data_IF_358064942044
#
_entry.id   IF_358064942044
#
_cell.length_a   1.000
_cell.length_b   1.000
_cell.length_c   1.000
_cell.angle_alpha   90.00
_cell.angle_beta   90.00
_cell.angle_gamma   90.00
#
_symmetry.space_group_name_H-M   'P 1'
#
loop_
_entity.id
_entity.type
_entity.pdbx_description
1 polymer ?
#
# COMPACT_ATOMS: atom_id res chain seq x y z
N UNK A 1 -95.13 -44.48 -47.66
CA UNK A 1 -93.85 -44.24 -49.00
C UNK A 1 -92.94 -43.13 -48.34
N UNK A 2 -91.68 -43.98 -47.98
CA UNK A 2 -90.85 -44.40 -48.52
C UNK A 2 -89.44 -43.48 -48.77
N UNK A 3 -88.76 -43.39 -48.31
CA UNK A 3 -87.16 -43.53 -49.08
C UNK A 3 -86.50 -41.99 -49.24
N UNK A 4 -85.88 -41.05 -49.15
CA UNK A 4 -84.44 -40.78 -48.36
C UNK A 4 -83.41 -40.76 -50.16
N UNK A 5 -82.54 -39.58 -49.28
CA UNK A 5 -80.93 -39.56 -49.95
C UNK A 5 -81.56 -38.43 -50.98
N UNK A 6 -80.34 -37.46 -50.31
CA UNK A 6 -79.13 -37.08 -51.47
C UNK A 6 -77.93 -37.72 -52.59
N UNK A 7 -77.60 -37.32 -53.71
CA UNK A 7 -76.34 -36.50 -53.27
C UNK A 7 -75.52 -35.50 -54.45
N UNK A 8 -74.67 -35.06 -54.25
CA UNK A 8 -73.71 -34.78 -55.09
C UNK A 8 -72.92 -34.13 -56.73
N UNK A 9 -72.41 -33.42 -56.05
CA UNK A 9 -70.87 -32.86 -56.73
C UNK A 9 -70.45 -33.02 -58.11
N UNK A 10 -69.83 -32.12 -58.82
CA UNK A 10 -68.85 -31.93 -59.56
C UNK A 10 -67.32 -31.40 -59.58
N UNK A 11 -66.44 -32.04 -59.02
CA UNK A 11 -64.99 -32.57 -59.88
C UNK A 11 -64.48 -31.87 -60.36
N UNK A 12 -63.08 -31.57 -60.35
CA UNK A 12 -61.69 -32.40 -60.18
C UNK A 12 -60.35 -31.40 -60.00
N UNK A 13 -59.70 -31.62 -58.84
CA UNK A 13 -58.21 -32.63 -58.72
C UNK A 13 -56.96 -31.95 -60.21
N UNK A 14 -55.65 -31.48 -58.83
CA UNK A 14 -54.65 -32.12 -59.34
C UNK A 14 -53.50 -31.36 -58.35
N UNK A 15 -52.80 -31.87 -57.28
CA UNK A 15 -51.61 -32.45 -57.10
C UNK A 15 -50.92 -31.96 -57.52
N UNK A 16 -49.68 -31.32 -56.75
CA UNK A 16 -48.96 -32.23 -55.51
C UNK A 16 -47.63 -31.17 -54.73
N UNK A 17 -47.76 -32.02 -53.18
CA UNK A 17 -46.41 -31.85 -52.99
C UNK A 17 -45.28 -30.96 -52.55
N UNK A 18 -44.44 -30.20 -51.43
CA UNK A 18 -44.39 -31.15 -50.12
C UNK A 18 -44.03 -29.97 -48.70
N UNK A 19 -43.81 -30.62 -48.48
CA UNK A 19 -43.80 -30.19 -46.72
C UNK A 19 -42.71 -28.93 -46.05
N UNK A 20 -42.96 -27.81 -45.49
CA UNK A 20 -41.88 -27.90 -43.85
C UNK A 20 -42.82 -26.77 -43.07
N UNK A 21 -42.49 -26.97 -41.97
CA UNK A 21 -43.57 -26.10 -41.13
C UNK A 21 -42.27 -24.33 -40.59
N UNK A 22 -43.85 -23.90 -39.92
CA UNK A 22 -43.14 -23.22 -38.59
C UNK A 22 -44.21 -21.84 -38.59
N UNK A 23 -44.59 -21.16 -37.70
CA UNK A 23 -45.54 -19.72 -37.18
C UNK A 23 -44.87 -19.33 -37.04
N UNK A 24 -45.36 -17.84 -37.12
CA UNK A 24 -44.66 -16.28 -37.42
C UNK A 24 -45.68 -15.32 -36.90
N UNK A 25 -45.43 -14.79 -35.54
CA UNK A 25 -46.36 -13.69 -35.15
C UNK A 25 -45.92 -12.32 -35.33
N UNK A 26 -46.53 -11.70 -35.75
CA UNK A 26 -46.40 -10.70 -36.44
C UNK A 26 -46.87 -9.00 -35.41
N UNK A 27 -45.23 -8.34 -35.05
CA UNK A 27 -45.26 -7.37 -33.38
C UNK A 27 -45.39 -6.04 -34.28
N UNK A 28 -45.86 -5.26 -34.23
CA UNK A 28 -45.78 -3.47 -34.45
C UNK A 28 -44.92 -2.87 -33.84
N UNK A 29 -43.79 -2.72 -34.63
CA UNK A 29 -42.45 -1.88 -33.52
C UNK A 29 -43.11 -0.33 -34.15
N UNK A 30 -43.07 0.49 -33.05
CA UNK A 30 -42.33 2.08 -32.82
C UNK A 30 -41.39 2.09 -32.60
N UNK A 31 -41.07 3.46 -33.42
CA UNK A 31 -39.89 3.61 -33.36
C UNK A 31 -39.46 4.98 -32.02
N UNK A 32 -38.39 3.88 -31.08
CA UNK A 32 -37.88 4.34 -30.11
C UNK A 32 -37.30 5.79 -30.21
N UNK A 33 -37.32 6.73 -29.64
CA UNK A 33 -36.42 8.12 -29.68
C UNK A 33 -34.89 7.56 -29.41
N UNK A 34 -33.41 7.58 -30.41
CA UNK A 34 -32.25 7.36 -29.56
C UNK A 34 -32.05 8.28 -28.41
N UNK A 35 -31.91 6.91 -27.12
CA UNK A 35 -31.52 7.72 -26.01
C UNK A 35 -29.71 8.20 -25.99
N UNK A 36 -29.87 9.19 -25.87
CA UNK A 36 -28.65 10.01 -26.39
C UNK A 36 -27.80 9.00 -24.78
N UNK A 37 -27.13 8.43 -24.90
CA UNK A 37 -25.99 7.43 -24.14
C UNK A 37 -25.50 8.98 -23.27
N UNK A 38 -25.49 9.04 -21.81
CA UNK A 38 -25.41 10.32 -21.44
C UNK A 38 -23.55 9.91 -21.13
N UNK A 39 -23.17 11.22 -21.60
CA UNK A 39 -21.24 11.61 -21.29
C UNK A 39 -20.96 10.90 -19.55
N UNK A 40 -19.80 9.87 -20.02
CA UNK A 40 -18.87 9.64 -18.38
C UNK A 40 -18.69 10.75 -18.02
N UNK A 41 -18.68 10.78 -16.59
CA UNK A 41 -17.61 11.84 -16.18
C UNK A 41 -16.01 11.39 -15.83
N UNK A 42 -15.64 12.25 -16.48
CA UNK A 42 -14.17 12.44 -16.02
C UNK A 42 -14.01 12.52 -14.60
N UNK A 43 -12.70 12.19 -14.33
CA UNK A 43 -12.17 12.12 -12.90
C UNK A 43 -12.44 13.18 -12.18
N UNK A 44 -13.10 12.91 -10.89
CA UNK A 44 -13.73 14.23 -9.87
C UNK A 44 -12.82 15.17 -9.34
N UNK A 45 -13.17 16.53 -9.71
CA UNK A 45 -11.92 17.83 -9.74
C UNK A 45 -11.73 17.73 -7.86
N UNK A 46 -10.21 18.08 -7.67
CA UNK A 46 -9.81 17.99 -6.10
C UNK A 46 -8.85 19.50 -6.37
N UNK A 47 -8.81 20.13 -5.03
CA UNK A 47 -8.77 21.14 -4.90
C UNK A 47 -7.30 21.13 -4.66
N UNK A 48 -6.44 20.25 -4.44
CA UNK A 48 -5.08 20.10 -3.98
C UNK A 48 -4.62 19.86 -5.67
N UNK A 49 -5.13 19.90 -6.24
CA UNK A 49 -4.39 19.51 -7.95
C UNK A 49 -4.39 20.63 -8.78
N UNK A 50 -3.09 21.01 -9.33
CA UNK A 50 -3.11 21.69 -10.70
C UNK A 50 -3.30 20.99 -11.86
N UNK A 51 -4.11 21.78 -12.56
CA UNK A 51 -4.89 21.61 -13.82
C UNK A 51 -4.38 22.37 -14.69
N UNK A 52 -3.94 22.22 -16.03
CA UNK A 52 -3.42 22.92 -17.35
C UNK A 52 -4.28 22.65 -18.42
N UNK A 53 -4.31 23.69 -19.42
CA UNK A 53 -5.39 24.16 -19.99
C UNK A 53 -5.89 22.91 -20.80
N UNK A 54 -6.60 22.74 -21.21
CA UNK A 54 -7.16 21.63 -21.68
C UNK A 54 -7.68 20.09 -20.80
N UNK A 55 -7.04 20.60 -19.59
CA UNK A 55 -7.66 19.25 -18.69
C UNK A 55 -8.75 19.10 -18.30
N UNK A 56 -9.49 17.69 -18.33
CA UNK A 56 -10.86 17.69 -17.77
C UNK A 56 -11.17 16.92 -16.56
N UNK A 57 -12.01 17.49 -15.27
CA UNK A 57 -12.18 17.18 -14.28
C UNK A 57 -13.97 17.25 -13.72
N UNK A 58 -14.68 16.39 -13.35
CA UNK A 58 -15.99 15.84 -12.98
C UNK A 58 -16.04 17.04 -11.71
N UNK A 59 -17.31 17.71 -11.97
CA UNK A 59 -17.43 18.32 -10.76
C UNK A 59 -19.15 18.71 -10.54
N UNK A 60 -20.45 18.11 -9.62
CA UNK A 60 -21.60 18.48 -9.69
C UNK A 60 -22.72 17.86 -10.49
N UNK A 61 -21.79 16.49 -11.18
CA UNK A 61 -22.59 16.31 -12.03
C UNK A 61 -22.33 16.31 -13.37
N UNK A 62 -21.42 17.50 -13.69
CA UNK A 62 -21.13 18.12 -14.91
C UNK A 62 -19.34 17.69 -15.28
N UNK A 63 -18.87 17.88 -16.23
CA UNK A 63 -17.53 17.90 -16.98
C UNK A 63 -17.27 19.20 -16.64
N UNK A 64 -15.81 19.55 -17.03
CA UNK A 64 -15.03 20.89 -17.10
C UNK A 64 -13.77 20.44 -17.74
N UNK A 65 -13.61 21.38 -18.37
CA UNK A 65 -11.83 21.42 -19.25
C UNK A 65 -11.10 22.48 -18.44
N UNK A 66 -10.51 22.81 -17.83
CA UNK A 66 -9.51 23.51 -17.75
C UNK A 66 -9.54 24.79 -18.57
N UNK A 67 -9.25 25.93 -18.58
CA UNK A 67 -8.76 27.30 -19.44
C UNK A 67 -7.38 27.17 -19.73
N UNK A 68 -6.89 27.35 -18.50
CA UNK A 68 -5.61 27.08 -18.57
C UNK A 68 -5.16 27.33 -17.09
N UNK A 69 -3.67 27.31 -16.31
CA UNK A 69 -3.30 26.90 -14.97
C UNK A 69 -4.11 27.53 -13.82
N UNK A 70 -4.93 26.44 -12.76
CA UNK A 70 -5.83 26.52 -12.04
C UNK A 70 -4.85 25.25 -11.07
N UNK A 71 -5.19 25.48 -9.44
CA UNK A 71 -5.16 24.83 -8.79
C UNK A 71 -6.11 25.39 -7.76
N UNK A 72 -6.77 25.02 -7.03
CA UNK A 72 -8.25 25.49 -5.68
C UNK A 72 -9.42 25.86 -6.21
N UNK A 73 -9.35 26.45 -7.59
CA UNK A 73 -10.44 27.08 -8.00
C UNK A 73 -11.87 25.74 -8.19
N UNK A 74 -12.84 26.29 -7.79
CA UNK A 74 -14.12 25.03 -7.93
C UNK A 74 -14.69 25.34 -9.59
N UNK A 75 -14.73 24.15 -10.23
CA UNK A 75 -15.55 24.39 -11.30
C UNK A 75 -16.98 24.91 -11.22
N UNK A 76 -17.34 25.59 -12.04
CA UNK A 76 -18.83 26.50 -11.59
C UNK A 76 -19.15 27.29 -10.68
N UNK A 77 -17.53 27.97 -10.49
CA UNK A 77 -17.54 29.54 -9.60
C UNK A 77 -17.53 30.29 -10.38
N UNK A 78 -18.08 31.51 -10.82
CA UNK A 78 -18.01 32.36 -12.20
C UNK A 78 -17.06 33.59 -11.74
N UNK A 79 -16.41 33.61 -10.56
CA UNK A 79 -15.88 34.83 -10.03
C UNK A 79 -14.35 34.61 -10.98
N UNK A 80 -13.84 33.93 -11.68
CA UNK A 80 -12.70 33.58 -12.34
C UNK A 80 -12.76 33.32 -13.85
N UNK A 81 -13.85 31.93 -13.83
CA UNK A 81 -14.41 31.71 -14.70
C UNK A 81 -13.05 30.79 -15.75
N UNK A 82 -12.68 30.02 -14.96
CA UNK A 82 -11.04 29.38 -15.15
C UNK A 82 -11.45 27.94 -16.06
N UNK A 83 -12.73 27.33 -15.72
CA UNK A 83 -13.49 26.18 -16.26
C UNK A 83 -14.68 26.65 -16.99
N UNK A 84 -14.55 25.42 -17.77
CA UNK A 84 -15.05 25.62 -19.06
C UNK A 84 -16.03 24.40 -18.74
N UNK A 85 -17.58 24.34 -18.98
CA UNK A 85 -18.63 23.06 -18.61
C UNK A 85 -18.69 22.55 -19.80
N UNK A 86 -18.61 21.41 -19.98
CA UNK A 86 -18.85 20.48 -20.65
C UNK A 86 -19.89 19.33 -21.05
N UNK A 87 -21.24 19.72 -20.27
CA UNK A 87 -22.34 19.25 -19.97
C UNK A 87 -22.13 18.00 -19.60
N UNK A 88 -23.69 17.45 -18.70
CA UNK A 88 -24.04 16.54 -17.71
C UNK A 88 -23.38 15.59 -17.81
N UNK A 89 -22.57 14.70 -17.05
CA UNK A 89 -22.35 13.43 -16.95
C UNK A 89 -22.76 12.39 -16.28
N UNK A 90 -23.24 11.25 -16.23
CA UNK A 90 -23.91 10.16 -15.34
C UNK A 90 -22.96 8.84 -15.15
N UNK A 91 -22.69 8.46 -13.98
CA UNK A 91 -22.17 7.32 -14.09
C UNK A 91 -23.13 6.02 -14.15
N UNK A 92 -23.55 5.89 -15.44
CA UNK A 92 -24.45 4.53 -15.65
C UNK A 92 -24.02 3.76 -17.32
N UNK A 93 -23.58 2.50 -17.09
CA UNK A 93 -23.42 1.76 -18.25
C UNK A 93 -22.18 0.77 -17.97
N UNK A 94 -22.04 -0.01 -17.44
CA UNK A 94 -22.81 -1.56 -17.39
C UNK A 94 -22.36 -2.27 -18.96
N UNK A 95 -21.99 -3.56 -19.11
CA UNK A 95 -22.20 -4.63 -18.13
C UNK A 95 -22.45 -5.60 -19.03
N UNK A 96 -21.82 -6.98 -18.54
CA UNK A 96 -21.35 -7.98 -19.48
C UNK A 96 -20.64 -9.39 -18.71
N UNK A 97 -20.90 -10.10 -17.87
CA UNK A 97 -21.52 -11.30 -17.55
C UNK A 97 -19.76 -12.32 -17.60
N UNK A 98 -19.42 -12.79 -16.07
CA UNK A 98 -18.94 -14.20 -16.11
C UNK A 98 -17.26 -14.14 -15.67
N UNK A 99 -17.13 -14.16 -14.54
CA UNK A 99 -15.61 -14.85 -14.19
C UNK A 99 -15.05 -13.68 -13.51
N UNK A 100 -14.13 -13.83 -12.25
CA UNK A 100 -13.26 -13.08 -11.38
C UNK A 100 -12.09 -13.29 -11.92
N UNK A 101 -11.88 -12.27 -12.58
CA UNK A 101 -10.53 -12.82 -13.32
C UNK A 101 -9.75 -10.60 -13.22
N UNK A 102 -8.30 -11.03 -12.55
CA UNK A 102 -7.82 -9.64 -12.27
C UNK A 102 -6.96 -9.15 -12.91
N UNK A 103 -7.40 -8.86 -14.25
CA UNK A 103 -6.56 -8.42 -15.43
C UNK A 103 -6.88 -6.72 -15.63
N UNK A 104 -5.24 -5.94 -15.40
CA UNK A 104 -5.29 -4.80 -15.65
C UNK A 104 -3.87 -4.46 -16.81
N UNK A 105 -4.18 -3.15 -17.33
CA UNK A 105 -2.98 -2.73 -17.99
C UNK A 105 -1.65 -3.07 -17.52
N UNK A 106 -0.74 -3.17 -18.77
CA UNK A 106 0.66 -3.11 -18.35
C UNK A 106 1.44 -1.94 -17.80
N UNK A 107 2.16 -1.55 -16.82
CA UNK A 107 2.75 -0.75 -16.60
C UNK A 107 3.46 0.10 -17.70
N UNK A 108 3.47 1.48 -18.00
CA UNK A 108 4.73 1.74 -19.21
C UNK A 108 5.87 2.83 -18.72
N UNK A 109 6.59 2.49 -19.27
CA UNK A 109 7.93 3.59 -18.63
C UNK A 109 7.35 5.11 -19.24
N UNK A 110 7.72 5.99 -18.23
CA UNK A 110 7.37 7.29 -18.75
C UNK A 110 5.95 7.32 -19.23
N UNK A 111 4.78 6.93 -19.41
CA UNK A 111 3.65 7.12 -19.14
C UNK A 111 2.99 7.42 -18.11
N UNK A 112 1.78 9.35 -18.50
CA UNK A 112 1.65 9.60 -17.14
C UNK A 112 0.19 8.46 -16.80
N UNK A 113 0.13 8.79 -15.19
CA UNK A 113 -0.88 8.07 -14.25
C UNK A 113 -1.81 8.79 -13.73
N UNK A 114 -3.01 9.09 -13.83
CA UNK A 114 -3.68 9.65 -12.92
C UNK A 114 -4.00 8.98 -11.52
N UNK A 115 -4.10 9.56 -10.42
CA UNK A 115 -4.82 9.09 -9.16
C UNK A 115 -5.76 7.60 -9.04
N UNK A 116 -5.04 6.59 -8.62
CA UNK A 116 -6.31 5.76 -8.65
C UNK A 116 -6.30 4.78 -9.69
N UNK A 117 -5.26 5.18 -11.08
CA UNK A 117 -5.21 4.11 -12.21
C UNK A 117 -4.04 2.80 -11.47
N UNK A 118 -4.95 1.72 -11.85
CA UNK A 118 -4.17 0.13 -11.47
C UNK A 118 -3.11 -0.03 -12.77
N UNK A 119 -2.16 -0.77 -12.31
CA UNK A 119 -1.26 -1.15 -13.42
C UNK A 119 -1.03 -2.77 -13.30
N UNK A 120 -0.54 -3.35 -14.44
CA UNK A 120 -0.26 -4.70 -13.97
C UNK A 120 1.58 -4.34 -14.25
N UNK A 121 2.51 -4.43 -13.16
CA UNK A 121 3.81 -3.97 -13.47
C UNK A 121 4.63 -5.03 -13.86
N UNK A 122 5.05 -6.02 -14.75
CA UNK A 122 5.60 -6.92 -15.55
C UNK A 122 6.79 -7.25 -14.85
N UNK A 123 7.61 -6.48 -15.01
CA UNK A 123 8.85 -7.15 -13.96
C UNK A 123 8.80 -8.46 -12.88
N UNK A 124 7.82 -8.04 -12.07
CA UNK A 124 7.20 -8.57 -10.85
C UNK A 124 5.83 -9.19 -10.98
N UNK A 125 4.64 -9.15 -11.49
CA UNK A 125 3.83 -9.13 -12.11
C UNK A 125 2.72 -9.05 -11.27
N UNK A 126 3.52 -7.88 -10.04
CA UNK A 126 2.51 -7.47 -9.47
C UNK A 126 1.13 -6.27 -9.71
N UNK A 127 0.19 -6.00 -9.18
CA UNK A 127 -1.05 -5.06 -9.61
C UNK A 127 -0.46 -3.78 -8.67
N UNK A 128 -0.40 -2.66 -9.20
CA UNK A 128 -0.16 -1.56 -8.90
C UNK A 128 -1.27 -0.37 -8.52
N UNK A 129 -1.28 0.45 -7.84
CA UNK A 129 -2.27 1.50 -7.64
C UNK A 129 -2.09 2.61 -7.62
N UNK A 130 -1.75 4.05 -8.44
CA UNK A 130 -1.43 5.32 -8.38
C UNK A 130 -2.24 5.52 -7.19
N UNK A 131 -1.53 6.39 -6.27
CA UNK A 131 -1.78 7.09 -5.06
C UNK A 131 -1.51 8.17 -5.04
N UNK A 132 -0.57 8.78 -5.61
CA UNK A 132 -0.42 10.31 -6.36
C UNK A 132 -0.36 10.34 -7.87
N UNK A 133 -0.39 11.57 -8.63
CA UNK A 133 -0.17 11.54 -9.82
C UNK A 133 1.01 11.35 -10.72
N UNK A 134 1.41 10.47 -11.51
CA UNK A 134 2.43 10.03 -11.61
C UNK A 134 2.91 10.22 -13.01
N UNK A 135 3.99 11.02 -13.54
CA UNK A 135 4.62 11.16 -14.73
C UNK A 135 4.81 9.55 -15.49
N UNK A 136 5.30 8.79 -14.57
CA UNK A 136 5.22 7.20 -15.18
C UNK A 136 6.79 6.90 -14.34
N UNK A 137 6.83 7.21 -13.34
CA UNK A 137 7.89 6.34 -12.65
C UNK A 137 7.62 5.12 -12.08
N UNK A 138 8.40 4.18 -12.00
CA UNK A 138 8.34 2.83 -11.72
C UNK A 138 7.08 2.64 -10.20
N UNK A 139 6.41 1.15 -10.29
CA UNK A 139 5.68 1.01 -9.23
C UNK A 139 6.52 0.71 -7.98
N UNK A 140 7.81 -0.07 -8.38
CA UNK A 140 8.55 -0.40 -7.21
C UNK A 140 9.68 0.42 -6.83
N UNK A 141 10.00 1.83 -7.43
CA UNK A 141 11.12 2.47 -6.86
C UNK A 141 10.54 3.59 -6.26
N UNK A 142 9.35 4.05 -6.52
CA UNK A 142 8.46 4.98 -5.66
C UNK A 142 7.35 4.72 -5.55
N UNK A 143 7.22 4.84 -3.91
CA UNK A 143 5.76 4.45 -3.47
C UNK A 143 5.26 5.67 -2.63
N UNK A 144 5.99 6.57 -3.15
CA UNK A 144 4.70 7.79 -3.17
C UNK A 144 3.68 8.04 -4.13
N UNK A 145 4.17 7.18 -5.55
CA UNK A 145 3.27 7.55 -6.65
C UNK A 145 2.20 6.04 -6.84
N UNK A 146 2.66 5.30 -6.19
CA UNK A 146 2.21 3.64 -6.37
C UNK A 146 2.14 3.09 -5.07
N UNK A 147 0.77 2.36 -4.65
CA UNK A 147 0.80 1.40 -3.99
C UNK A 147 0.65 -0.02 -4.17
N UNK A 148 0.76 -1.08 -3.49
CA UNK A 148 0.55 -2.26 -4.35
C UNK A 148 -1.17 -2.62 -4.05
N UNK A 149 -1.64 -3.12 -5.21
CA UNK A 149 -3.46 -3.65 -5.26
C UNK A 149 -3.10 -4.94 -5.43
N UNK A 150 -5.03 -5.15 -4.37
CA UNK A 150 -4.79 -6.75 -4.35
C UNK A 150 -6.69 -6.69 -5.13
N UNK A 151 -6.36 -7.66 -6.01
CA UNK A 151 -7.77 -8.01 -6.02
C UNK A 151 -8.77 -8.77 -5.12
N UNK A 152 -10.00 -7.93 -4.74
CA UNK A 152 -11.00 -8.58 -4.03
C UNK A 152 -12.33 -9.05 -4.57
N UNK A 153 -12.40 -10.39 -5.13
CA UNK A 153 -13.91 -10.59 -5.52
C UNK A 153 -14.61 -10.87 -4.75
N UNK A 154 -15.52 -10.58 -4.25
CA UNK A 154 -16.59 -10.54 -3.16
C UNK A 154 -17.17 -11.63 -2.98
N UNK A 155 -17.16 -12.13 -1.08
CA UNK A 155 -17.94 -13.48 -0.97
C UNK A 155 -17.21 -13.70 0.76
N UNK A 156 -18.67 -13.37 1.39
CA UNK A 156 -18.54 -13.07 2.40
C UNK A 156 -18.89 -14.58 4.04
N UNK A 157 -17.93 -14.40 4.97
CA UNK A 157 -18.76 -15.47 5.76
C UNK A 157 -17.25 -16.25 6.49
N UNK A 158 -17.17 -16.02 7.84
CA UNK A 158 -16.40 -16.94 8.46
C UNK A 158 -14.90 -16.56 9.19
N UNK A 159 -15.02 -15.64 10.42
CA UNK A 159 -14.06 -15.87 11.61
C UNK A 159 -12.49 -15.95 11.15
N UNK A 160 -12.07 -15.08 11.62
CA UNK A 160 -10.46 -15.47 12.25
C UNK A 160 -9.42 -14.20 11.71
N UNK A 161 -8.90 -13.51 12.51
CA UNK A 161 -7.76 -12.55 12.61
C UNK A 161 -7.55 -11.37 11.57
N UNK A 162 -8.01 -10.20 11.78
CA UNK A 162 -7.58 -9.00 11.37
C UNK A 162 -6.33 -8.56 10.69
N UNK A 163 -5.44 -8.94 9.88
CA UNK A 163 -4.34 -8.85 9.14
C UNK A 163 -4.68 -7.60 8.79
N UNK A 164 -3.65 -6.34 8.71
CA UNK A 164 -3.93 -5.06 7.52
C UNK A 164 -4.14 -5.34 6.26
N UNK A 165 -4.29 -4.71 5.09
CA UNK A 165 -4.72 -4.79 4.09
C UNK A 165 -3.89 -4.67 3.30
N UNK A 166 -2.71 -5.41 3.63
CA UNK A 166 -0.95 -5.43 2.73
C UNK A 166 -0.72 -6.19 3.06
N UNK A 167 -0.77 -7.86 3.99
CA UNK A 167 -0.06 -8.74 4.80
C UNK A 167 0.43 -8.86 5.65
N UNK A 168 0.81 -7.26 5.81
CA UNK A 168 1.86 -7.26 7.27
C UNK A 168 0.51 -7.15 8.46
N UNK A 169 1.03 -7.78 9.50
CA UNK A 169 0.18 -8.41 10.97
C UNK A 169 -0.12 -7.16 11.60
N UNK A 170 0.22 -5.86 11.31
CA UNK A 170 -0.22 -4.82 12.44
C UNK A 170 -0.41 -3.93 11.22
N UNK A 171 -2.35 -3.95 12.08
CA UNK A 171 -3.11 -3.01 10.87
C UNK A 171 -2.39 -1.00 11.27
N UNK A 172 -2.80 -0.74 10.36
CA UNK A 172 -2.77 1.60 10.31
C UNK A 172 -3.60 1.28 11.87
N UNK A 173 -4.71 0.87 12.31
CA UNK A 173 -5.59 1.58 13.45
C UNK A 173 -4.46 0.84 14.65
N UNK A 174 -3.84 -0.14 14.51
CA UNK A 174 -2.49 -0.74 15.98
C UNK A 174 -1.44 0.79 15.68
N UNK A 175 -0.71 0.48 14.87
CA UNK A 175 0.54 1.35 14.59
C UNK A 175 0.20 3.04 15.17
N UNK A 176 -1.31 3.26 14.92
CA UNK A 176 -1.65 4.81 15.11
C UNK A 176 -1.66 4.39 16.82
N UNK A 177 -2.39 3.44 17.20
CA UNK A 177 -2.64 3.01 18.88
C UNK A 177 -1.56 2.55 19.30
N UNK A 178 -0.18 2.17 18.65
CA UNK A 178 0.85 2.19 19.34
C UNK A 178 1.78 3.63 19.89
N UNK A 179 1.66 4.13 18.54
CA UNK A 179 2.24 5.59 18.27
C UNK A 179 1.44 6.59 18.38
N UNK A 180 0.58 7.06 19.32
CA UNK A 180 -0.66 7.90 18.80
C UNK A 180 0.28 9.56 19.10
N UNK A 181 1.46 9.83 19.28
CA UNK A 181 2.48 11.04 19.89
C UNK A 181 3.20 11.24 18.45
N UNK A 182 3.40 10.16 17.62
CA UNK A 182 4.87 10.13 16.49
C UNK A 182 5.04 11.40 16.02
N UNK A 183 5.89 11.29 15.87
CA UNK A 183 6.19 12.34 14.59
C UNK A 183 5.71 12.37 13.22
N UNK A 184 5.04 13.54 12.44
CA UNK A 184 4.67 13.13 11.19
C UNK A 184 5.50 12.04 9.97
N UNK A 185 6.49 12.23 10.26
CA UNK A 185 7.67 11.92 9.32
C UNK A 185 7.36 10.31 9.32
N UNK A 186 6.93 10.13 10.49
CA UNK A 186 6.89 8.19 10.64
C UNK A 186 5.50 7.59 9.98
N UNK A 187 5.11 7.52 9.09
CA UNK A 187 4.20 7.36 8.38
C UNK A 187 3.97 5.57 8.45
N UNK A 188 2.64 5.00 8.75
CA UNK A 188 2.49 3.60 8.77
C UNK A 188 2.88 3.16 6.86
N UNK A 189 2.60 3.99 5.95
CA UNK A 189 2.51 3.34 4.69
C UNK A 189 3.97 3.69 4.56
N UNK A 190 4.74 4.44 4.88
CA UNK A 190 6.59 4.02 4.90
C UNK A 190 7.18 2.66 5.93
N UNK A 191 6.54 2.55 6.55
CA UNK A 191 6.75 0.97 7.06
C UNK A 191 6.45 -0.15 6.35
N UNK A 192 5.82 0.18 5.94
CA UNK A 192 4.92 -0.85 4.71
C UNK A 192 5.64 -0.88 3.69
N UNK A 193 5.92 -0.02 2.70
CA UNK A 193 6.34 0.16 1.76
C UNK A 193 8.14 -0.38 1.84
N UNK A 194 8.52 -0.25 3.12
CA UNK A 194 9.87 -0.44 3.45
C UNK A 194 10.20 -1.97 3.70
N UNK A 195 9.32 -2.75 4.36
CA UNK A 195 8.83 -4.10 4.35
C UNK A 195 8.98 -5.10 3.31
N UNK A 196 8.96 -4.50 1.80
CA UNK A 196 9.07 -5.01 0.49
C UNK A 196 10.40 -5.76 0.52
N UNK A 197 11.46 -4.64 1.20
CA UNK A 197 12.58 -5.15 1.08
C UNK A 197 13.38 -6.25 1.61
N UNK A 198 12.67 -6.62 2.72
CA UNK A 198 12.58 -7.49 3.71
C UNK A 198 11.75 -8.65 3.80
N UNK A 199 11.28 -9.78 2.39
CA UNK A 199 9.86 -10.46 2.50
C UNK A 199 9.89 -11.23 3.96
N UNK A 200 10.62 -11.85 4.44
CA UNK A 200 11.38 -12.24 5.60
C UNK A 200 10.41 -11.86 7.17
N UNK A 201 10.30 -10.34 7.02
CA UNK A 201 10.13 -9.80 8.45
C UNK A 201 8.57 -10.29 8.94
N UNK A 202 8.35 -10.23 9.95
CA UNK A 202 6.90 -10.85 9.96
C UNK A 202 5.80 -11.49 9.24
N UNK A 203 6.43 -12.05 8.47
CA UNK A 203 6.17 -13.57 7.60
C UNK A 203 6.87 -14.80 7.75
N UNK A 204 7.72 -15.17 8.86
CA UNK A 204 8.58 -16.63 9.37
C UNK A 204 8.02 -16.51 10.18
N UNK A 205 7.59 -18.17 10.32
CA UNK A 205 7.51 -18.68 11.39
C UNK A 205 5.59 -18.99 11.63
N UNK A 206 5.16 -19.23 12.85
CA UNK A 206 3.02 -19.01 12.48
C UNK A 206 3.05 -17.70 12.98
N UNK A 207 1.90 -17.68 12.58
CA UNK A 207 1.12 -16.40 12.75
C UNK A 207 0.92 -15.70 14.36
N UNK A 208 1.73 -16.25 15.19
CA UNK A 208 1.90 -15.97 16.62
C UNK A 208 2.98 -15.17 16.21
N UNK A 209 4.49 -16.15 16.18
CA UNK A 209 5.58 -15.72 15.48
C UNK A 209 5.68 -14.49 15.15
N UNK A 210 4.92 -14.47 13.76
CA UNK A 210 5.07 -13.13 12.87
C UNK A 210 4.60 -11.92 13.58
N UNK A 211 3.60 -11.83 14.45
CA UNK A 211 3.00 -10.64 15.62
C UNK A 211 3.74 -10.77 16.37
N UNK A 212 4.44 -11.50 16.88
CA UNK A 212 5.49 -11.56 18.34
C UNK A 212 6.63 -10.49 17.72
N UNK A 213 7.19 -11.03 16.13
CA UNK A 213 8.53 -10.51 15.75
C UNK A 213 7.99 -8.61 15.51
N UNK A 214 6.92 -8.48 14.87
CA UNK A 214 6.20 -7.21 14.52
C UNK A 214 6.36 -6.41 15.83
N UNK A 215 5.44 -6.87 16.66
CA UNK A 215 6.11 -6.56 17.89
C UNK A 215 7.29 -6.02 18.64
N UNK A 216 8.19 -6.70 18.88
CA UNK A 216 9.69 -6.88 18.88
C UNK A 216 10.43 -5.96 18.35
N UNK A 217 10.28 -5.81 17.19
CA UNK A 217 10.57 -4.81 16.00
C UNK A 217 10.01 -3.43 16.85
N UNK A 218 8.65 -3.07 16.74
CA UNK A 218 8.32 -1.83 17.21
C UNK A 218 8.52 -1.54 18.84
N UNK A 219 8.79 -2.35 19.09
CA UNK A 219 8.78 -1.99 20.77
C UNK A 219 10.07 -1.73 20.97
N UNK A 220 11.48 -1.93 20.12
CA UNK A 220 12.73 -1.93 20.30
C UNK A 220 12.80 0.02 19.60
N UNK A 221 12.19 -0.44 18.50
CA UNK A 221 11.79 1.27 17.82
C UNK A 221 11.00 2.41 19.02
N UNK A 222 9.94 1.74 19.91
CA UNK A 222 9.45 2.75 20.66
C UNK A 222 10.38 3.38 21.46
N UNK A 223 10.98 2.61 22.49
CA UNK A 223 12.72 2.59 23.32
C UNK A 223 13.15 3.93 22.37
N UNK A 224 13.73 3.31 21.39
CA UNK A 224 14.92 4.24 20.41
C UNK A 224 14.33 5.35 20.54
N UNK A 225 13.00 5.68 20.20
CA UNK A 225 12.77 7.24 19.91
C UNK A 225 11.77 8.15 20.68
N UNK A 226 11.49 7.05 21.66
CA UNK A 226 10.53 8.17 22.78
C UNK A 226 8.81 7.16 22.11
N UNK A 227 8.95 6.38 21.01
CA UNK A 227 7.47 6.64 20.40
C UNK A 227 7.63 7.02 19.67
N UNK A 228 8.68 6.99 18.66
CA UNK A 228 8.63 7.76 17.03
C UNK A 228 8.77 9.28 17.13
N UNK A 229 8.99 9.77 18.85
CA UNK A 229 9.04 11.33 18.37
C UNK A 229 10.11 11.96 18.02
N UNK A 230 11.03 11.11 18.43
CA UNK A 230 12.46 11.97 18.07
C UNK A 230 12.46 10.75 16.19
N UNK A 231 13.37 12.09 15.56
CA UNK A 231 13.85 11.48 13.91
C UNK A 231 15.34 11.35 14.26
N UNK A 232 16.20 11.95 15.28
CA UNK A 232 17.72 12.47 15.39
C UNK A 232 17.43 12.25 16.78
N UNK A 233 18.61 11.75 17.09
CA UNK A 233 19.27 12.12 18.79
C UNK A 233 19.41 13.26 19.11
N UNK A 234 18.51 13.61 20.49
CA UNK A 234 18.43 14.23 20.97
C UNK A 234 20.29 15.51 21.44
N UNK A 235 21.34 14.41 21.59
CA UNK A 235 22.60 15.32 22.21
C UNK A 235 23.10 14.91 20.31
N UNK A 236 23.59 15.51 19.67
CA UNK A 236 24.21 15.27 18.41
C UNK A 236 25.93 15.60 18.40
N UNK A 237 26.47 16.22 19.95
CA UNK A 237 27.48 16.21 20.01
C UNK A 237 28.79 15.03 20.15
N UNK A 238 27.98 13.57 20.11
CA UNK A 238 29.05 12.58 20.23
C UNK A 238 29.87 12.28 19.34
N UNK A 239 31.29 11.83 19.38
CA UNK A 239 32.01 11.66 18.50
C UNK A 239 31.41 10.07 17.80
N UNK A 240 30.84 9.71 17.02
CA UNK A 240 30.52 8.26 16.26
C UNK A 240 31.17 8.41 14.70
N UNK A 241 32.39 8.76 15.14
CA UNK A 241 33.59 8.47 13.71
C UNK A 241 34.65 7.36 14.32
N UNK A 242 33.95 6.55 13.97
CA UNK A 242 35.25 5.17 14.08
C UNK A 242 36.28 5.49 13.03
N UNK A 243 37.82 5.08 13.77
CA UNK A 243 39.15 5.36 13.39
C UNK A 243 39.06 3.99 11.70
N UNK A 244 37.84 4.14 10.50
CA UNK A 244 37.90 3.43 9.66
C UNK A 244 38.60 3.98 8.38
N UNK A 245 39.24 2.97 7.64
CA UNK A 245 39.61 3.27 6.20
C UNK A 245 38.85 4.22 5.58
N UNK A 246 37.78 4.48 5.13
CA UNK A 246 36.92 5.25 4.61
C UNK A 246 36.90 6.42 5.81
N UNK A 247 36.82 6.71 6.79
CA UNK A 247 37.01 7.98 7.25
C UNK A 247 35.45 7.97 7.68
N UNK A 248 35.21 9.46 7.50
CA UNK A 248 34.26 10.41 8.00
C UNK A 248 33.46 11.38 6.88
N UNK A 249 33.44 11.24 5.84
CA UNK A 249 33.48 11.94 5.02
C UNK A 249 32.29 13.32 4.98
N UNK A 250 31.26 12.75 5.52
CA UNK A 250 29.76 14.17 5.95
C UNK A 250 30.21 14.43 7.00
N UNK A 251 31.79 14.48 7.96
CA UNK A 251 32.42 15.17 9.03
C UNK A 251 31.91 14.17 10.13
N UNK A 252 33.26 14.73 11.54
CA UNK A 252 33.38 13.60 12.43
C UNK A 252 31.75 13.68 13.46
N UNK A 253 30.87 14.58 13.59
CA UNK A 253 30.08 14.52 14.21
C UNK A 253 28.37 14.35 13.11
N UNK A 254 28.78 13.67 12.17
CA UNK A 254 27.69 13.59 11.38
C UNK A 254 27.14 12.00 11.35
N UNK A 255 27.99 11.02 12.03
CA UNK A 255 26.65 9.76 12.30
C UNK A 255 26.16 9.96 13.58
N UNK A 256 25.54 10.62 14.42
CA UNK A 256 24.19 10.25 15.42
C UNK A 256 23.18 9.85 14.85
N UNK A 257 22.75 9.07 15.89
CA UNK A 257 21.54 8.40 16.02
C UNK A 257 20.16 8.95 15.15
N UNK A 258 20.07 8.33 14.14
CA UNK A 258 18.90 8.78 12.93
C UNK A 258 17.92 7.14 12.79
N UNK A 259 16.57 7.63 13.29
CA UNK A 259 15.27 7.10 12.53
C UNK A 259 14.94 6.16 13.38
N UNK A 260 14.38 4.90 13.22
CA UNK A 260 13.29 4.01 13.80
C UNK A 260 14.20 3.27 14.94
N UNK A 261 15.68 2.99 14.81
CA UNK A 261 16.59 1.98 15.65
C UNK A 261 18.06 2.91 15.97
N UNK A 262 17.92 4.15 15.32
CA UNK A 262 18.95 5.17 15.89
C UNK A 262 20.08 5.06 15.54
N UNK A 263 20.10 4.46 14.14
CA UNK A 263 21.08 4.41 13.23
C UNK A 263 22.72 5.30 13.76
N UNK A 264 23.66 4.34 14.41
CA UNK A 264 24.39 5.00 14.57
C UNK A 264 25.82 5.12 14.16
N UNK A 265 26.73 5.39 14.40
CA UNK A 265 28.53 5.20 13.74
C UNK A 265 29.23 5.19 12.38
N UNK A 266 29.63 6.02 12.13
CA UNK A 266 30.02 6.10 10.03
C UNK A 266 30.13 4.43 9.54
N UNK A 267 30.77 3.33 10.39
CA UNK A 267 30.08 2.24 9.48
C UNK A 267 29.24 1.46 9.66
N UNK A 268 28.23 2.08 10.21
CA UNK A 268 26.86 1.23 10.37
C UNK A 268 26.39 2.17 9.31
N UNK A 269 26.55 3.52 8.75
CA UNK A 269 26.23 4.05 8.30
C UNK A 269 26.42 3.73 6.69
N UNK A 270 27.79 3.11 6.46
CA UNK A 270 28.54 2.19 5.95
C UNK A 270 28.15 1.32 5.06
N UNK A 271 27.89 0.56 6.28
CA UNK A 271 27.13 -1.11 5.89
C UNK A 271 26.11 -1.12 5.54
N UNK A 272 24.86 -0.09 6.08
CA UNK A 272 23.69 0.05 5.36
C UNK A 272 23.27 0.64 4.31
N UNK A 273 24.17 1.85 3.91
CA UNK A 273 24.14 2.21 3.21
C UNK A 273 24.76 1.57 1.55
N UNK A 274 25.58 0.49 1.50
CA UNK A 274 26.25 -0.75 0.71
C UNK A 274 25.19 -1.92 0.54
N UNK A 275 24.23 -1.94 1.37
CA UNK A 275 23.35 -2.97 1.51
C UNK A 275 22.03 -2.34 1.05
N UNK A 276 21.75 -1.36 1.08
CA UNK A 276 20.55 -0.49 0.48
C UNK A 276 20.30 0.47 -1.43
N UNK A 277 21.80 0.04 -1.44
CA UNK A 277 22.35 0.70 -2.75
C UNK A 277 21.96 2.67 -2.89
N UNK A 278 22.29 3.28 -1.03
CA UNK A 278 21.82 4.30 -0.70
C UNK A 278 23.22 4.71 -0.26
N UNK A 279 23.96 6.07 -0.65
CA UNK A 279 24.87 6.40 -0.07
C UNK A 279 24.61 6.95 1.37
N UNK A 280 24.63 6.41 2.22
CA UNK A 280 24.16 6.90 3.81
C UNK A 280 25.56 7.46 4.29
N UNK A 281 26.79 6.89 3.82
CA UNK A 281 28.29 7.32 4.44
C UNK A 281 28.29 8.93 3.96
N UNK A 282 28.78 9.58 2.53
CA UNK A 282 28.79 10.81 2.58
C UNK A 282 27.15 11.85 2.77
N UNK A 283 25.96 11.02 2.86
CA UNK A 283 24.74 11.39 3.16
C UNK A 283 23.89 11.25 3.98
N UNK A 284 24.17 11.01 5.65
CA UNK A 284 23.94 10.04 6.18
C UNK A 284 22.30 11.15 6.85
N UNK A 285 22.40 12.47 6.43
CA UNK A 285 20.45 13.23 6.70
C UNK A 285 19.76 12.22 5.87
N UNK A 286 19.92 11.59 4.96
CA UNK A 286 18.52 10.67 4.07
C UNK A 286 18.17 10.37 4.81
N UNK A 287 18.37 9.44 6.42
CA UNK A 287 17.91 8.81 7.24
C UNK A 287 16.89 9.71 8.21
N UNK A 288 17.28 10.85 8.01
CA UNK A 288 15.84 12.04 8.51
C UNK A 288 14.92 12.42 8.16
N UNK A 289 15.80 12.33 6.61
CA UNK A 289 15.08 13.07 5.32
C UNK A 289 13.69 12.22 4.66
N UNK A 290 14.24 10.99 4.50
CA UNK A 290 13.63 10.27 3.80
C UNK A 290 12.84 9.29 4.54
N UNK A 291 11.56 9.44 4.86
CA UNK A 291 11.09 7.78 5.71
C UNK A 291 11.55 6.49 4.65
N UNK A 292 11.02 6.41 3.90
CA UNK A 292 11.54 5.17 3.13
C UNK A 292 12.80 4.49 3.57
N UNK A 293 13.95 5.41 3.33
CA UNK A 293 15.19 5.49 3.93
C UNK A 293 15.35 4.85 5.30
N UNK A 294 14.79 5.76 5.93
CA UNK A 294 14.84 6.02 7.14
C UNK A 294 14.42 4.21 8.47
N UNK A 295 12.74 3.88 7.39
CA UNK A 295 12.52 2.51 8.01
C UNK A 295 13.25 1.14 7.16
N UNK A 296 13.97 1.55 5.95
CA UNK A 296 14.93 0.59 5.26
C UNK A 296 16.05 0.02 6.75
N UNK A 297 16.71 1.57 6.85
CA UNK A 297 17.65 1.14 7.42
C UNK A 297 17.73 0.29 9.16
N UNK A 298 16.56 0.89 9.77
CA UNK A 298 16.26 0.02 11.05
C UNK A 298 16.04 -1.61 10.75
N UNK A 299 14.89 -2.15 9.53
CA UNK A 299 14.82 -3.48 9.19
C UNK A 299 16.22 -3.76 8.71
N UNK A 300 16.90 -3.21 8.04
CA UNK A 300 18.17 -3.45 7.74
C UNK A 300 19.05 -4.20 9.33
N UNK A 301 18.92 -3.63 9.72
CA UNK A 301 19.92 -3.39 11.48
C UNK A 301 19.33 -4.88 11.98
N UNK A 302 17.76 -5.09 11.81
CA UNK A 302 17.23 -6.13 12.50
C UNK A 302 17.19 -7.35 12.04
N UNK A 303 17.68 -7.63 10.65
CA UNK A 303 18.04 -8.67 9.67
C UNK A 303 19.66 -8.87 9.86
N UNK A 304 20.45 -8.02 10.40
CA UNK A 304 22.11 -8.32 10.28
C UNK A 304 23.47 -7.58 11.18
N UNK A 305 21.95 -6.88 12.33
CA UNK A 305 22.86 -6.27 13.46
C UNK A 305 22.91 -7.58 14.74
N UNK A 306 23.96 -7.99 15.19
CA UNK A 306 23.51 -8.96 16.39
C UNK A 306 24.65 -8.00 17.62
N UNK A 307 25.15 -7.10 17.39
CA UNK A 307 26.03 -6.30 18.26
C UNK A 307 26.81 -7.29 19.01
N UNK A 308 26.98 -7.47 20.39
CA UNK A 308 27.63 -8.18 21.22
C UNK A 308 26.72 -10.14 21.08
N UNK A 309 26.00 -9.78 20.82
CA UNK A 309 25.11 -11.08 20.49
C UNK A 309 25.28 -12.19 19.55
N UNK A 310 25.20 -13.64 19.43
CA UNK A 310 25.29 -14.31 18.38
C UNK A 310 24.06 -14.65 17.29
N UNK A 311 23.08 -13.70 17.84
CA UNK A 311 21.93 -13.95 16.98
C UNK A 311 20.91 -12.39 16.27
N UNK A 312 20.63 -12.54 15.24
CA UNK A 312 20.08 -10.99 14.56
C UNK A 312 18.65 -10.77 15.25
N UNK A 313 18.35 -9.58 15.52
CA UNK A 313 16.64 -9.79 16.08
C UNK A 313 16.16 -10.72 15.32
N UNK A 314 15.74 -10.49 14.06
CA UNK A 314 14.71 -11.55 13.03
C UNK A 314 15.03 -13.12 14.24
N UNK A 315 16.18 -13.62 13.72
CA UNK A 315 16.63 -14.67 14.30
C UNK A 315 16.15 -15.10 15.80
N UNK A 316 16.11 -14.09 16.77
CA UNK A 316 16.38 -14.13 18.29
C UNK A 316 14.39 -14.29 18.00
N UNK A 317 13.98 -13.95 17.66
CA UNK A 317 12.34 -14.38 17.26
C UNK A 317 11.76 -14.91 16.63
N UNK A 318 12.29 -15.35 15.76
CA UNK A 318 11.85 -16.28 14.64
C UNK A 318 12.21 -18.04 15.32
N UNK A 319 13.85 -18.20 15.96
CA UNK A 319 14.39 -19.78 16.39
C UNK A 319 13.82 -19.64 17.75
N UNK A 320 12.60 -18.94 18.53
CA UNK A 320 12.35 -19.07 20.21
C UNK A 320 13.45 -18.58 20.89
N UNK A 321 14.57 -18.08 20.81
CA UNK A 321 15.90 -17.40 21.62
C UNK A 321 15.17 -16.28 22.86
N UNK A 322 14.01 -15.40 21.59
CA UNK A 322 13.08 -14.15 23.16
C UNK A 322 13.54 -13.30 22.76
N UNK A 323 12.78 -12.03 23.43
CA UNK A 323 12.75 -10.66 23.35
C UNK A 323 13.63 -10.13 23.76
N UNK A 324 14.60 -10.75 24.70
CA UNK A 324 15.95 -10.32 25.71
C UNK A 324 16.62 -10.61 24.69
N UNK A 325 16.85 -11.71 23.82
CA UNK A 325 18.19 -11.65 22.49
C UNK A 325 17.79 -10.38 21.88
N UNK A 326 16.93 -10.05 21.56
CA UNK A 326 16.94 -8.57 20.55
C UNK A 326 17.60 -7.11 20.79
N UNK A 327 17.23 -7.44 22.54
CA UNK A 327 18.05 -5.92 23.37
C UNK A 327 19.24 -6.26 23.22
N UNK A 328 19.98 -7.61 23.64
CA UNK A 328 20.83 -7.57 23.38
C UNK A 328 22.03 -7.59 21.98
N UNK A 329 20.91 -8.09 20.68
CA UNK A 329 21.62 -7.95 19.60
C UNK A 329 21.64 -5.98 18.98
N UNK A 330 20.37 -5.31 19.79
CA UNK A 330 20.54 -4.05 19.79
C UNK A 330 21.32 -3.13 20.65
N UNK A 331 21.41 -3.49 21.95
CA UNK A 331 22.10 -2.51 22.80
C UNK A 331 22.44 -3.58 24.27
N UNK A 332 23.60 -4.44 23.97
CA UNK A 332 24.27 -5.63 24.88
C UNK A 332 24.60 -4.82 26.23
N UNK A 333 24.70 -3.61 26.60
CA UNK A 333 24.70 -2.53 27.72
C UNK A 333 23.73 -2.69 28.71
N UNK A 334 22.71 -2.96 28.52
CA UNK A 334 21.59 -3.25 29.17
C UNK A 334 21.30 -4.13 29.57
N UNK A 335 22.29 -5.64 29.15
CA UNK A 335 22.08 -7.15 29.35
C UNK A 335 22.98 -7.51 30.89
N UNK A 336 22.96 -8.63 31.61
CA UNK A 336 23.69 -8.81 31.93
C UNK A 336 23.61 -8.11 33.39
N UNK A 337 22.72 -7.01 34.02
CA UNK A 337 22.72 -6.49 35.00
C UNK A 337 23.31 -4.88 34.55
N UNK A 338 23.74 -4.79 33.47
CA UNK A 338 24.03 -3.66 32.81
C UNK A 338 23.36 -2.27 32.92
N UNK A 339 22.50 -2.49 32.49
CA UNK A 339 20.94 -1.31 32.58
C UNK A 339 19.73 -1.99 32.72
N UNK A 340 19.19 -2.39 33.63
CA UNK A 340 18.43 -3.21 33.87
C UNK A 340 17.01 -2.46 33.71
N UNK A 341 17.40 -1.22 33.94
CA UNK A 341 15.86 -0.16 33.85
C UNK A 341 15.88 -0.19 32.48
N UNK A 342 16.78 0.26 31.75
CA UNK A 342 16.33 0.57 30.24
C UNK A 342 15.40 -0.79 29.52
N UNK A 343 16.79 -1.60 30.37
CA UNK A 343 15.86 -3.35 29.74
C UNK A 343 14.45 -3.53 29.97
N UNK A 344 14.35 -3.15 31.66
CA UNK A 344 12.79 -3.17 32.08
C UNK A 344 11.57 -2.46 31.16
N UNK A 345 12.57 -1.17 30.78
CA UNK A 345 11.15 -0.64 29.81
C UNK A 345 10.89 -1.14 28.25
N UNK A 346 12.05 -1.43 27.56
CA UNK A 346 11.86 -2.44 26.26
C UNK A 346 11.06 -3.11 25.93
N UNK A 347 11.11 -4.51 27.66
CA UNK A 347 10.29 -5.10 27.77
C UNK A 347 8.80 -4.86 28.29
N UNK A 348 8.68 -3.96 28.55
CA UNK A 348 7.44 -2.99 28.83
C UNK A 348 6.66 -2.61 28.00
N UNK A 349 7.28 -1.89 27.25
CA UNK A 349 6.80 -1.72 25.91
C UNK A 349 6.47 -2.81 24.94
N UNK A 350 7.19 -3.99 24.73
CA UNK A 350 7.17 -5.07 23.82
C UNK A 350 5.55 -5.71 24.03
N UNK A 351 5.53 -5.94 25.78
CA UNK A 351 4.33 -6.43 26.52
C UNK A 351 3.09 -5.65 26.02
N UNK A 352 2.93 -4.55 25.98
CA UNK A 352 1.89 -3.70 25.58
C UNK A 352 1.46 -4.03 24.36
N UNK A 353 2.83 -3.96 23.17
CA UNK A 353 2.33 -3.50 22.26
C UNK A 353 1.79 -5.31 21.42
N UNK A 354 2.85 -5.87 22.44
CA UNK A 354 2.09 -7.34 21.68
C UNK A 354 0.76 -7.72 22.52
N UNK A 355 0.05 -7.30 23.69
CA UNK A 355 -1.41 -7.13 23.66
C UNK A 355 -2.26 -5.98 22.82
N UNK A 356 -1.51 -5.26 22.22
CA UNK A 356 -2.30 -4.54 21.06
C UNK A 356 -2.45 -5.47 19.78
N UNK A 357 -1.53 -6.29 19.14
CA UNK A 357 -1.51 -6.99 18.33
C UNK A 357 -2.57 -8.61 18.57
N UNK A 358 -3.19 -8.39 20.09
CA UNK A 358 -3.37 -9.65 20.70
C UNK A 358 -2.36 -11.00 20.79
N UNK A 359 -1.43 -10.92 21.01
CA UNK A 359 -1.05 -12.10 21.24
C UNK A 359 0.11 -12.23 22.48
N UNK A 360 0.80 -13.40 22.83
CA UNK A 360 1.26 -13.15 24.50
C UNK A 360 2.72 -13.22 23.69
N UNK A 361 3.36 -12.49 24.47
CA UNK A 361 4.75 -11.89 24.68
C UNK A 361 5.67 -13.36 24.15
N UNK A 362 5.50 -14.77 24.85
CA UNK A 362 6.47 -15.35 24.95
C UNK A 362 7.72 -15.49 26.00
N UNK A 363 7.95 -16.31 26.08
CA UNK A 363 9.58 -16.58 26.91
C UNK A 363 10.87 -15.43 26.62
N UNK A 364 11.54 -15.81 27.71
CA UNK A 364 13.11 -15.11 27.64
C UNK A 364 12.78 -13.74 26.86
N UNK A 365 11.95 -13.12 27.76
CA UNK A 365 11.85 -11.82 27.75
C UNK A 365 13.07 -10.41 27.78
N UNK A 366 14.04 -11.10 28.76
CA UNK A 366 14.98 -10.26 29.92
C UNK A 366 16.11 -10.91 29.01
N UNK A 367 17.44 -10.04 29.31
CA UNK A 367 18.92 -10.42 29.66
C UNK A 367 19.37 -10.06 30.35
#
# INVERSE_FOLDING_TARGET
MTLTHAPKRTRLLALLAALASVLGLTLIAMPASPAHAATACAAPWNSGVAYTGGQTASYNGDNWSAKWWTQGDIPGNNGQNVWADQGACSSSGGGGGGGSSCSYPAWVAGQYYNVGAIVTYTPNGGLYIATNANPGYDPTISTWYWSPYTCTGGGGGGGGGGGGSNGFVVSEAQFNQIFPNRNSFYTYSGLVAALSAYPAFATTGSATVQKQEAAAFLANVDHETGGLVYINEIDQSGNYCASESYGCPAGTYAYYGRGPLQLSWNFNYYAAGNALGIDLLDNPNLVATDPATSWKTAIWYWFTGTGNGSLTSHQAMTTGAGFGATIRAINDIECNGGNTGEMQDRVNDYESIAGVLGVTPGGNLTC
#
